data_IF_031743208778
#
_entry.id   IF_031743208778
#
_cell.length_a   1.000
_cell.length_b   1.000
_cell.length_c   1.000
_cell.angle_alpha   90.00
_cell.angle_beta   90.00
_cell.angle_gamma   90.00
#
_symmetry.space_group_name_H-M   'P 1'
#
loop_
_entity.id
_entity.type
_entity.pdbx_description
1 polymer ?
#
# COMPACT_ATOMS: atom_id res chain seq x y z
N UNK A 1 20.82 18.62 23.72
CA UNK A 1 19.53 19.23 23.18
C UNK A 1 18.70 18.14 21.99
N UNK A 2 17.89 17.37 22.71
CA UNK A 2 17.02 16.22 22.28
C UNK A 2 15.42 17.01 21.30
N UNK A 3 15.75 16.82 19.99
CA UNK A 3 14.70 17.08 19.31
C UNK A 3 14.26 15.72 18.78
N UNK A 4 13.81 14.84 19.48
CA UNK A 4 13.09 13.52 18.88
C UNK A 4 11.89 14.30 18.72
N UNK A 5 11.70 14.29 16.87
CA UNK A 5 10.22 14.64 15.98
C UNK A 5 9.53 13.35 16.87
N UNK A 6 8.50 13.67 17.29
CA UNK A 6 7.76 12.90 17.30
C UNK A 6 6.62 12.38 16.22
N UNK A 7 7.47 12.62 15.09
CA UNK A 7 6.42 12.18 13.58
C UNK A 7 5.95 11.14 14.25
N UNK A 8 4.95 11.54 14.68
CA UNK A 8 3.71 10.12 14.63
C UNK A 8 2.82 10.82 13.48
N UNK A 9 3.37 10.44 12.21
CA UNK A 9 3.22 10.45 10.94
C UNK A 9 2.49 8.84 10.88
N UNK A 10 1.08 8.42 11.20
CA UNK A 10 0.38 7.36 11.48
C UNK A 10 0.92 6.99 9.45
N UNK A 11 1.38 6.03 9.14
CA UNK A 11 1.38 5.24 8.22
C UNK A 11 0.53 4.59 8.24
N UNK A 12 -0.26 4.61 6.93
CA UNK A 12 -1.63 4.02 6.84
C UNK A 12 -1.60 2.47 6.21
N UNK A 13 -2.07 1.72 7.19
CA UNK A 13 -1.78 0.72 7.47
C UNK A 13 -3.45 -0.38 6.61
N UNK A 14 -3.76 -0.87 5.70
CA UNK A 14 -4.22 -1.91 4.88
C UNK A 14 -4.62 -3.37 5.55
N UNK A 15 -5.15 -4.24 5.65
CA UNK A 15 -5.50 -5.64 6.10
C UNK A 15 -6.30 -5.52 4.86
N UNK A 16 -6.13 -5.90 3.32
CA UNK A 16 -6.94 -6.36 2.39
C UNK A 16 -6.97 -8.27 2.16
N UNK A 17 -8.20 -8.62 1.84
CA UNK A 17 -8.88 -10.03 2.21
C UNK A 17 -9.43 -9.89 1.27
N UNK A 18 -8.76 -10.60 -0.12
CA UNK A 18 -9.56 -11.59 -0.38
C UNK A 18 -9.98 -13.43 -0.43
N UNK A 19 -10.94 -13.82 -1.45
CA UNK A 19 -10.91 -15.09 -1.14
C UNK A 19 -10.27 -16.15 -0.62
N UNK A 20 -8.84 -16.04 -1.38
CA UNK A 20 -7.79 -16.68 -1.31
C UNK A 20 -6.33 -16.37 -0.36
N UNK A 21 -6.49 -14.75 -0.65
CA UNK A 21 -5.39 -14.46 0.33
C UNK A 21 -5.96 -13.28 0.84
N UNK A 22 -4.41 -13.13 2.08
CA UNK A 22 -4.28 -11.73 2.45
C UNK A 22 -3.66 -10.76 2.21
N UNK A 23 -3.70 -9.27 1.67
CA UNK A 23 -2.56 -8.30 2.30
C UNK A 23 -2.69 -7.77 3.02
N UNK A 24 -1.03 -7.46 3.41
CA UNK A 24 -1.09 -6.62 4.43
C UNK A 24 0.19 -5.33 3.69
N UNK A 25 -1.08 -4.19 3.37
CA UNK A 25 -0.40 -3.02 2.90
C UNK A 25 -0.13 -2.47 3.60
N UNK A 26 1.02 -1.26 3.16
CA UNK A 26 1.25 -0.28 4.15
C UNK A 26 1.97 0.60 2.70
N UNK A 27 1.76 2.26 3.53
CA UNK A 27 1.94 3.23 2.80
C UNK A 27 3.36 3.62 3.01
N UNK A 28 4.48 3.85 2.10
CA UNK A 28 5.79 3.73 2.73
C UNK A 28 6.15 5.42 2.69
N UNK A 29 5.21 6.40 2.40
CA UNK A 29 5.40 7.72 2.05
C UNK A 29 3.89 8.67 2.19
N UNK A 30 3.74 9.85 3.27
CA UNK A 30 2.64 9.94 3.60
C UNK A 30 2.45 11.18 1.94
N UNK A 31 1.13 11.22 1.90
CA UNK A 31 0.79 12.01 0.65
C UNK A 31 1.42 11.49 -0.46
N UNK A 32 2.10 10.40 -0.72
CA UNK A 32 2.68 9.53 -2.14
C UNK A 32 1.60 8.14 -2.09
N UNK A 33 1.02 8.17 -3.40
CA UNK A 33 0.61 6.70 -3.34
C UNK A 33 1.85 5.62 -3.47
N UNK A 34 2.60 5.04 -2.43
CA UNK A 34 3.43 4.18 -3.07
C UNK A 34 3.15 3.42 -1.34
N UNK A 35 3.74 1.97 -1.68
CA UNK A 35 2.82 1.20 -0.94
C UNK A 35 3.90 0.04 -1.13
N UNK A 36 4.16 -0.15 0.12
CA UNK A 36 4.39 -2.06 0.26
C UNK A 36 3.64 -3.28 0.77
N UNK A 37 3.41 -3.99 -0.19
CA UNK A 37 2.61 -5.17 -0.32
C UNK A 37 3.30 -6.44 0.53
N UNK A 38 2.98 -7.42 0.94
CA UNK A 38 2.98 -8.53 1.81
C UNK A 38 2.08 -9.34 1.79
N UNK A 39 2.18 -10.37 0.92
CA UNK A 39 1.18 -11.84 0.85
C UNK A 39 2.29 -12.96 0.65
N UNK A 40 1.66 -14.40 1.22
CA UNK A 40 2.02 -15.21 1.54
C UNK A 40 3.65 -15.43 1.21
N UNK A 41 4.61 -14.57 2.42
CA UNK A 41 5.66 -14.61 2.41
C UNK A 41 6.52 -14.02 1.01
N UNK A 42 5.88 -13.35 0.16
CA UNK A 42 6.52 -12.45 -0.77
C UNK A 42 6.09 -10.95 -0.35
N UNK A 43 7.09 -9.86 -0.85
CA UNK A 43 7.11 -8.72 -0.96
C UNK A 43 7.29 -7.67 -2.30
N UNK A 44 6.43 -6.90 -2.33
CA UNK A 44 6.11 -5.92 -3.45
C UNK A 44 5.90 -4.74 -2.71
N UNK A 45 6.70 -3.30 -3.88
CA UNK A 45 6.49 -1.82 -3.85
C UNK A 45 5.82 -1.79 -4.83
N UNK A 46 4.71 -1.10 -4.64
CA UNK A 46 3.65 -0.84 -6.09
C UNK A 46 3.40 0.63 -5.75
N UNK A 47 3.34 1.50 -6.96
CA UNK A 47 3.05 2.70 -6.78
C UNK A 47 1.79 3.40 -8.17
N UNK A 48 0.96 4.11 -7.31
CA UNK A 48 0.15 4.80 -8.73
C UNK A 48 0.91 6.07 -9.18
N UNK A 49 0.88 5.94 -10.73
CA UNK A 49 1.54 7.01 -11.37
C UNK A 49 1.02 8.03 -11.92
N UNK A 50 1.56 8.86 -12.00
CA UNK A 50 0.72 10.37 -12.21
C UNK A 50 -0.61 10.53 -13.12
N UNK A 51 -0.43 9.29 -14.69
CA UNK A 51 -1.44 8.89 -15.06
C UNK A 51 -2.60 8.15 -14.53
N UNK A 52 -2.87 7.74 -12.97
CA UNK A 52 -3.33 7.19 -12.22
C UNK A 52 -3.30 5.81 -12.70
N UNK A 53 -2.45 5.07 -13.22
CA UNK A 53 -2.02 3.36 -13.56
C UNK A 53 -1.49 3.08 -12.48
N UNK A 54 -2.13 2.00 -11.68
CA UNK A 54 -0.88 0.94 -10.29
C UNK A 54 0.40 0.75 -11.68
N UNK A 55 1.37 0.68 -10.89
CA UNK A 55 2.87 -0.13 -11.20
C UNK A 55 3.64 -0.47 -10.50
N UNK A 56 4.18 -1.64 -10.66
CA UNK A 56 5.12 -2.47 -9.96
C UNK A 56 6.62 -1.65 -9.89
N UNK A 57 7.08 -1.35 -8.38
CA UNK A 57 8.33 -0.48 -8.91
C UNK A 57 9.24 -1.29 -8.23
N UNK A 58 9.24 -2.36 -7.49
CA UNK A 58 10.14 -3.58 -7.26
C UNK A 58 8.83 -5.19 -6.23
N UNK A 59 9.73 -6.05 -6.71
CA UNK A 59 9.16 -7.37 -5.94
C UNK A 59 10.59 -8.42 -5.91
N UNK A 60 10.24 -8.92 -4.49
CA UNK A 60 11.40 -10.08 -4.14
C UNK A 60 11.78 -11.13 -5.29
N UNK A 61 12.67 -11.43 -5.77
CA UNK A 61 12.93 -13.02 -6.27
C UNK A 61 11.86 -13.72 -6.51
N UNK A 62 11.87 -14.73 -7.15
CA UNK A 62 10.56 -15.78 -7.19
C UNK A 62 9.36 -15.33 -6.64
N UNK A 63 8.88 -14.59 -6.55
CA UNK A 63 7.77 -13.62 -6.44
C UNK A 63 6.83 -13.98 -7.75
N UNK A 64 5.19 -14.18 -6.92
CA UNK A 64 4.33 -14.59 -8.51
C UNK A 64 4.21 -12.63 -8.75
N UNK A 65 3.51 -12.94 -10.04
CA UNK A 65 3.15 -11.82 -10.43
C UNK A 65 1.72 -11.40 -9.28
N UNK A 66 2.08 -9.75 -9.44
CA UNK A 66 0.75 -9.35 -8.26
C UNK A 66 -0.53 -8.85 -9.28
N UNK A 67 -1.81 -8.85 -9.06
CA UNK A 67 -2.71 -8.50 -9.90
C UNK A 67 -2.68 -7.22 -9.78
N UNK A 68 -1.98 -6.20 -10.24
CA UNK A 68 -1.88 -4.90 -9.79
C UNK A 68 -3.31 -3.90 -9.99
N UNK A 69 -3.69 -4.28 -11.22
CA UNK A 69 -5.30 -3.83 -11.38
C UNK A 69 -6.41 -3.60 -10.28
N UNK A 70 -6.38 -5.13 -10.07
CA UNK A 70 -7.29 -5.15 -8.88
C UNK A 70 -7.02 -4.72 -7.64
N UNK A 71 -5.83 -5.03 -7.58
CA UNK A 71 -5.57 -4.96 -6.46
C UNK A 71 -5.37 -3.42 -5.84
N UNK A 72 -4.80 -2.65 -6.99
CA UNK A 72 -5.00 -1.11 -6.81
C UNK A 72 -6.20 -0.60 -6.52
N UNK A 73 -6.92 -1.06 -7.42
CA UNK A 73 -8.32 -0.04 -6.82
C UNK A 73 -9.04 -1.06 -5.54
N UNK A 74 -8.83 -2.24 -4.99
CA UNK A 74 -9.14 -2.24 -3.89
C UNK A 74 -7.94 -0.79 -2.59
N UNK A 75 -6.91 -1.06 -3.10
CA UNK A 75 -6.30 0.10 -1.89
C UNK A 75 -6.97 1.33 -1.97
N UNK A 76 -6.96 1.38 -3.41
CA UNK A 76 -8.21 3.44 -3.60
C UNK A 76 -9.09 3.43 -2.91
N UNK A 77 -9.89 2.57 -2.85
CA UNK A 77 -11.25 2.06 -2.40
C UNK A 77 -11.14 2.40 -0.59
N UNK A 78 -9.97 1.08 -0.09
CA UNK A 78 -10.11 1.80 1.65
C UNK A 78 -9.06 2.83 1.84
N UNK A 79 -8.09 3.62 0.95
CA UNK A 79 -7.58 4.93 1.42
C UNK A 79 -8.46 5.35 1.08
N UNK A 80 -9.68 5.63 0.52
CA UNK A 80 -10.56 6.45 0.23
C UNK A 80 -11.63 6.52 1.38
N UNK A 81 -12.09 5.25 1.82
CA UNK A 81 -13.27 5.06 2.99
C UNK A 81 -11.81 5.56 4.22
N UNK A 82 -11.14 5.66 4.30
CA UNK A 82 -10.33 6.18 5.57
C UNK A 82 -10.55 7.45 5.71
N UNK A 83 -10.36 8.17 4.56
CA UNK A 83 -10.54 9.58 4.42
C UNK A 83 -12.57 10.38 5.00
N UNK A 84 -13.03 9.39 4.44
CA UNK A 84 -13.73 9.67 4.31
C UNK A 84 -14.82 9.11 6.04
N UNK A 85 -14.20 8.68 6.64
CA UNK A 85 -14.35 8.27 8.41
C UNK A 85 -13.29 9.55 9.22
N UNK A 86 -12.34 10.27 8.86
CA UNK A 86 -12.27 10.88 9.28
C UNK A 86 -12.35 12.69 9.01
N UNK A 87 -13.13 12.93 8.63
CA UNK A 87 -13.63 13.81 8.07
C UNK A 87 -15.35 14.42 8.95
#
# INVERSE_FOLDING_TARGET
>A
MNVLYQARILMKRLCIKTNTKVYDVQQLVEGVDLFKIEVSGCLYEVYKSSSGKWKLLYRLPDCRELPLESLGNMIDSEMLALHKQGG
#
